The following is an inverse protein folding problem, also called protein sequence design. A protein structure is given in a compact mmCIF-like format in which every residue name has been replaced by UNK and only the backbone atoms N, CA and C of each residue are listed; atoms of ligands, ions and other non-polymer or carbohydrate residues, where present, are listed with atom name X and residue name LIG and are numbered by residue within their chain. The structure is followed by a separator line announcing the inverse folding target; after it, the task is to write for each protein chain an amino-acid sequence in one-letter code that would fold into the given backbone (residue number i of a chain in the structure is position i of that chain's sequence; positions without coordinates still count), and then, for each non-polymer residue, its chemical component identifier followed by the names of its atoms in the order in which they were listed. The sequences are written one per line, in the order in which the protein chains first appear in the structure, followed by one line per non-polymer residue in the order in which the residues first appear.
data_IF_302394994261
#
_entry.id   IF_302394994261
#
_cell.length_a   1.000
_cell.length_b   1.000
_cell.length_c   1.000
_cell.angle_alpha   90.00
_cell.angle_beta   90.00
_cell.angle_gamma   90.00
#
_symmetry.space_group_name_H-M   'P 1'
#
loop_
_entity.id
_entity.type
_entity.pdbx_description
1 polymer ?
#
# COMPACT_ATOMS: atom_id res chain seq x y z
N UNK A 1 6.26 -14.59 6.45
CA UNK A 1 6.01 -13.31 7.41
C UNK A 1 6.18 -13.67 8.76
N UNK A 2 6.32 -12.12 8.85
CA UNK A 2 6.58 -11.49 10.38
C UNK A 2 5.38 -11.82 10.71
N UNK A 3 5.06 -12.39 12.05
CA UNK A 3 3.61 -12.78 12.66
C UNK A 3 2.62 -11.90 12.95
N UNK A 4 2.99 -10.43 13.20
CA UNK A 4 2.62 -9.28 13.49
C UNK A 4 1.75 -8.81 12.34
N UNK A 5 2.44 -8.91 10.68
CA UNK A 5 1.18 -8.77 9.86
C UNK A 5 0.59 -9.67 9.35
N UNK A 6 0.37 -10.98 9.90
CA UNK A 6 -0.27 -11.62 9.10
C UNK A 6 -2.25 -11.46 9.40
N UNK A 7 -2.30 -10.99 10.61
CA UNK A 7 -3.48 -10.34 10.92
C UNK A 7 -3.76 -9.28 9.69
N UNK A 8 -3.26 -8.08 9.64
CA UNK A 8 -3.69 -6.87 9.15
C UNK A 8 -4.15 -7.27 7.75
N UNK A 9 -3.23 -8.01 7.08
CA UNK A 9 -3.36 -8.09 5.74
C UNK A 9 -4.50 -9.10 5.41
N UNK A 10 -5.29 -10.07 6.25
CA UNK A 10 -6.01 -11.27 6.22
C UNK A 10 -7.28 -10.51 6.52
N UNK A 11 -7.18 -8.94 7.37
CA UNK A 11 -8.45 -8.50 7.78
C UNK A 11 -9.30 -7.70 6.42
N UNK A 12 -7.86 -7.23 6.16
CA UNK A 12 -7.86 -6.58 5.06
C UNK A 12 -8.26 -6.80 3.65
N UNK A 13 -7.78 -8.17 3.35
CA UNK A 13 -7.91 -9.06 2.30
C UNK A 13 -9.49 -9.36 2.44
N UNK A 14 -10.22 -9.43 3.89
CA UNK A 14 -11.21 -10.15 4.10
C UNK A 14 -12.20 -9.18 3.64
N UNK A 15 -12.25 -7.86 4.01
CA UNK A 15 -12.88 -6.64 3.82
C UNK A 15 -13.26 -6.47 2.50
N UNK A 16 -12.00 -6.26 1.94
CA UNK A 16 -12.25 -6.26 0.27
C UNK A 16 -12.86 -7.52 -0.45
N UNK A 17 -12.31 -8.76 -0.05
CA UNK A 17 -13.24 -9.63 -0.66
C UNK A 17 -14.65 -9.48 -0.34
N UNK A 18 -15.31 -9.40 1.06
CA UNK A 18 -16.81 -9.16 1.00
C UNK A 18 -17.42 -8.09 0.51
N UNK A 19 -16.45 -6.76 0.73
CA UNK A 19 -17.33 -5.66 0.39
C UNK A 19 -17.18 -5.00 -1.22
N UNK A 20 -16.15 -5.82 -1.75
CA UNK A 20 -15.41 -5.68 -3.59
C UNK A 20 -15.77 -6.42 -4.30
N UNK A 21 -14.46 -7.86 -4.06
CA UNK A 21 -14.75 -8.72 -4.90
C UNK A 21 -16.24 -9.63 -4.86
N UNK A 22 -16.51 -10.22 -3.70
CA UNK A 22 -17.87 -10.71 -3.58
C UNK A 22 -19.39 -9.85 -4.16
N UNK A 23 -18.91 -9.09 -4.51
CA UNK A 23 -20.09 -8.15 -5.02
C UNK A 23 -20.64 -7.85 -6.52
N UNK A 24 -19.48 -8.78 -7.16
CA UNK A 24 -18.60 -8.87 -8.68
C UNK A 24 -18.66 -7.38 -9.64
N UNK A 25 -18.10 -6.64 -8.37
CA UNK A 25 -17.47 -5.46 -8.90
C UNK A 25 -16.22 -5.70 -9.99
N UNK A 26 -16.10 -5.02 -10.52
CA UNK A 26 -14.63 -5.24 -11.95
C UNK A 26 -13.18 -4.85 -11.37
N UNK A 27 -12.45 -5.87 -11.15
CA UNK A 27 -11.07 -5.19 -10.58
C UNK A 27 -10.57 -4.55 -11.23
N UNK A 28 -10.52 -4.51 -12.49
CA UNK A 28 -9.49 -3.64 -13.27
C UNK A 28 -9.60 -2.29 -13.35
N UNK A 29 -11.09 -2.23 -12.84
CA UNK A 29 -11.66 -0.81 -12.66
C UNK A 29 -11.60 -0.45 -11.03
N UNK A 30 -11.14 -1.29 -9.98
CA UNK A 30 -10.59 -0.65 -8.86
C UNK A 30 -10.14 0.34 -8.53
N UNK A 31 -11.28 1.52 -7.13
CA UNK A 31 -10.73 2.26 -7.23
C UNK A 31 -10.60 2.48 -5.49
N UNK A 32 -10.24 2.82 -5.22
CA UNK A 32 -9.73 2.45 -3.10
C UNK A 32 -10.42 3.61 -2.74
N UNK A 33 -11.00 4.27 -3.13
CA UNK A 33 -12.02 5.61 -1.85
C UNK A 33 -13.78 4.93 -2.44
N UNK A 34 -13.70 3.77 -3.35
CA UNK A 34 -15.29 3.04 -2.95
C UNK A 34 -15.32 2.33 -1.77
N UNK A 35 -13.93 1.47 -1.82
CA UNK A 35 -14.41 0.32 -0.71
C UNK A 35 -13.89 1.29 0.85
N UNK A 36 -13.34 2.62 0.89
CA UNK A 36 -13.20 2.95 2.04
C UNK A 36 -14.31 3.85 2.32
N UNK A 37 -15.27 4.08 1.41
CA UNK A 37 -16.93 4.99 1.69
C UNK A 37 -17.71 3.76 2.28
N UNK A 38 -17.83 2.56 1.48
CA UNK A 38 -18.54 1.53 2.12
C UNK A 38 -18.22 1.13 3.44
N UNK A 39 -16.42 1.07 3.54
CA UNK A 39 -16.40 0.71 5.12
C UNK A 39 -16.79 2.05 5.98
N UNK A 40 -16.86 2.79 5.82
CA UNK A 40 -17.19 4.11 6.77
C UNK A 40 -18.83 4.05 6.98
N UNK A 41 -19.83 3.93 5.92
CA UNK A 41 -21.02 3.83 6.43
C UNK A 41 -21.70 2.92 6.86
N UNK A 42 -21.31 1.35 6.21
CA UNK A 42 -20.97 -0.20 6.86
C UNK A 42 -21.10 -0.02 8.46
N UNK A 43 -19.77 0.77 8.85
CA UNK A 43 -19.59 0.57 10.48
C UNK A 43 -20.38 2.25 11.35
N UNK A 44 -21.21 3.16 10.51
CA UNK A 44 -21.43 4.00 11.33
C UNK A 44 -20.82 4.98 11.49
N UNK A 45 -19.35 5.35 10.85
CA UNK A 45 -18.16 6.08 11.18
C UNK A 45 -18.29 7.56 10.38
N UNK A 46 -18.33 8.44 11.09
CA UNK A 46 -18.28 10.02 10.50
C UNK A 46 -16.66 10.43 10.02
N UNK A 47 -16.72 10.90 8.63
CA UNK A 47 -15.96 11.63 8.40
C UNK A 47 -15.81 12.74 7.98
N UNK A 48 -15.26 13.30 8.79
CA UNK A 48 -14.43 14.92 9.04
C UNK A 48 -13.36 15.36 8.00
N UNK A 49 -13.32 16.21 7.52
CA UNK A 49 -12.29 17.13 6.89
C UNK A 49 -12.13 18.66 7.84
N UNK A 50 -10.89 18.59 8.09
CA UNK A 50 -10.64 19.89 8.77
C UNK A 50 -9.10 20.16 7.99
N UNK A 51 -9.00 21.38 8.36
CA UNK A 51 -7.81 22.26 7.20
C UNK A 51 -6.67 22.60 8.48
N UNK A 52 -6.05 21.76 8.59
CA UNK A 52 -5.15 21.58 9.69
C UNK A 52 -3.57 22.73 8.97
N UNK A 53 -3.16 23.65 9.57
CA UNK A 53 -1.90 24.06 9.40
C UNK A 53 -0.57 23.30 9.15
N UNK A 54 -0.84 22.31 10.13
CA UNK A 54 0.39 21.98 10.71
C UNK A 54 -0.08 20.23 9.13
N UNK A 55 1.22 20.60 8.30
CA UNK A 55 1.27 19.32 7.91
C UNK A 55 1.71 17.89 7.98
N UNK A 56 2.32 17.53 9.50
CA UNK A 56 2.37 16.55 9.96
C UNK A 56 1.50 15.86 10.46
N UNK A 57 -0.04 16.92 10.74
CA UNK A 57 -1.03 16.24 11.17
C UNK A 57 -1.77 15.09 9.80
N UNK A 58 -2.09 13.94 9.87
CA UNK A 58 -2.17 13.04 8.89
C UNK A 58 -4.09 13.13 9.13
N UNK A 59 -4.36 12.29 10.42
CA UNK A 59 -5.68 11.98 11.50
C UNK A 59 -5.84 11.36 12.11
N UNK A 60 -7.04 11.10 12.74
CA UNK A 60 -7.33 10.86 13.94
C UNK A 60 -8.67 9.99 13.82
N UNK A 61 -8.47 9.06 14.73
CA UNK A 61 -9.93 8.52 15.25
C UNK A 61 -10.07 8.29 16.46
N UNK A 62 -11.18 8.69 16.56
CA UNK A 62 -12.27 9.09 17.81
C UNK A 62 -12.86 7.76 18.05
N UNK A 63 -12.73 7.45 19.15
CA UNK A 63 -14.22 6.58 19.66
C UNK A 63 -15.03 7.09 20.86
N UNK A 64 -15.97 7.57 20.95
CA UNK A 64 -17.07 7.85 21.96
C UNK A 64 -17.70 7.03 22.40
N UNK A 65 -18.45 7.13 23.52
CA UNK A 65 -19.82 6.46 24.15
C UNK A 65 -21.04 6.61 22.87
N UNK A 66 -21.09 7.53 22.11
CA UNK A 66 -21.95 8.13 20.84
C UNK A 66 -22.05 8.00 19.56
N UNK A 67 -20.75 8.24 19.49
CA UNK A 67 -20.11 8.47 17.30
C UNK A 67 -18.77 7.63 17.76
N UNK A 68 -18.72 7.24 16.33
CA UNK A 68 -17.23 6.91 15.54
C UNK A 68 -16.95 8.35 14.64
N UNK A 69 -15.77 8.92 15.18
CA UNK A 69 -15.55 10.02 14.04
C UNK A 69 -13.61 9.62 13.51
N UNK A 70 -13.84 9.74 11.80
CA UNK A 70 -12.50 9.37 11.41
C UNK A 70 -11.87 10.94 10.81
N UNK A 71 -11.13 12.06 11.45
CA UNK A 71 -10.70 13.06 11.42
C UNK A 71 -9.48 12.91 9.89
N UNK A 72 -9.66 13.77 9.24
CA UNK A 72 -8.07 13.86 8.41
C UNK A 72 -7.95 15.21 8.06
N UNK A 73 -6.71 15.70 7.10
CA UNK A 73 -6.14 16.81 6.78
C UNK A 73 -6.49 16.76 5.79
N UNK A 74 -7.80 18.41 5.47
CA UNK A 74 -8.04 18.37 3.79
C UNK A 74 -7.07 18.95 3.13
N UNK A 75 -6.08 19.62 3.39
CA UNK A 75 -4.99 20.67 3.17
C UNK A 75 -4.62 19.33 2.08
N UNK A 76 -4.23 17.87 2.51
CA UNK A 76 -3.03 16.34 2.15
C UNK A 76 -4.19 16.47 0.41
N UNK A 77 -2.90 15.76 -0.66
CA UNK A 77 -3.81 14.91 -1.88
C UNK A 77 -4.87 13.80 -1.42
N UNK A 78 -5.45 13.80 -2.59
CA UNK A 78 -6.51 13.08 -2.74
C UNK A 78 -5.94 11.74 -2.05
N UNK A 79 -4.73 11.57 -2.64
CA UNK A 79 -4.22 9.64 -2.50
C UNK A 79 -3.49 9.76 -0.98
N UNK A 80 -3.60 10.80 -0.60
CA UNK A 80 -2.58 10.78 1.11
C UNK A 80 -3.62 11.09 1.93
N UNK A 81 -5.34 11.62 1.77
CA UNK A 81 -6.36 11.52 2.68
C UNK A 81 -6.78 10.22 2.30
N UNK A 82 -6.64 8.89 0.91
CA UNK A 82 -7.15 7.81 1.03
C UNK A 82 -6.29 7.10 2.20
N UNK A 83 -4.92 6.63 1.86
CA UNK A 83 -4.17 6.04 3.07
C UNK A 83 -4.24 6.87 4.58
N UNK A 84 -4.75 7.89 4.76
CA UNK A 84 -4.82 7.74 6.23
C UNK A 84 -6.31 7.54 6.33
N UNK A 85 -7.29 7.50 5.52
CA UNK A 85 -8.42 7.14 6.03
C UNK A 85 -8.35 5.44 6.26
N UNK A 86 -7.65 4.68 5.40
CA UNK A 86 -7.49 3.22 5.18
C UNK A 86 -6.43 2.85 6.77
N UNK A 87 -5.98 3.88 6.76
CA UNK A 87 -4.96 3.70 8.62
C UNK A 87 -5.74 3.34 9.64
N UNK A 88 -6.48 4.80 9.52
CA UNK A 88 -7.28 5.15 10.27
C UNK A 88 -8.61 4.11 10.52
N UNK A 89 -8.85 3.26 9.73
CA UNK A 89 -9.89 2.14 9.25
C UNK A 89 -8.98 0.83 10.07
N UNK A 90 -7.45 0.89 9.93
CA UNK A 90 -6.83 -0.13 10.33
C UNK A 90 -6.62 0.05 11.68
N UNK A 91 -7.12 0.86 12.15
CA UNK A 91 -7.12 1.30 14.07
C UNK A 91 -8.08 0.71 14.41
N UNK A 92 -8.65 1.18 13.94
CA UNK A 92 -10.52 0.60 14.08
C UNK A 92 -10.81 -0.70 14.01
N UNK A 93 -10.32 -1.54 12.82
CA UNK A 93 -10.37 -2.58 12.69
C UNK A 93 -9.74 -3.55 13.73
N UNK A 94 -8.16 -3.43 13.75
CA UNK A 94 -7.67 -4.35 14.70
C UNK A 94 -7.13 -3.89 16.25
N UNK A 95 -7.33 -2.70 16.34
CA UNK A 95 -7.20 -2.00 17.81
C UNK A 95 -8.59 -1.11 18.91
N UNK A 96 -9.77 -0.88 18.18
CA UNK A 96 -11.09 -0.46 19.00
C UNK A 96 -10.68 -0.81 20.25
N UNK A 97 -10.59 -2.05 20.28
CA UNK A 97 -11.00 -2.54 21.92
C UNK A 97 -9.67 -2.40 22.62
N UNK A 98 -8.87 -1.80 22.62
CA UNK A 98 -7.49 -1.76 23.15
C UNK A 98 -7.21 0.04 23.45
N UNK A 99 -7.54 1.05 23.11
CA UNK A 99 -7.43 2.22 23.13
C UNK A 99 -8.94 2.72 22.28
N UNK A 100 -9.03 3.56 22.82
CA UNK A 100 -10.20 4.86 22.53
C UNK A 100 -10.00 5.99 21.64
N UNK A 101 -8.92 6.24 21.04
CA UNK A 101 -8.43 7.17 20.50
C UNK A 101 -7.00 7.10 19.82
N UNK A 102 -6.72 6.90 18.47
CA UNK A 102 -5.49 7.13 17.81
C UNK A 102 -5.01 8.16 16.95
N UNK A 103 -4.25 8.86 16.90
CA UNK A 103 -3.54 10.02 16.37
C UNK A 103 -2.03 9.88 15.68
N UNK A 104 -2.75 9.75 14.65
CA UNK A 104 -1.59 10.06 13.09
C UNK A 104 -1.02 11.34 12.88
N UNK A 105 0.50 11.43 13.75
CA UNK A 105 1.38 12.12 13.46
C UNK A 105 2.80 11.72 12.95
N UNK A 106 3.27 12.02 12.09
CA UNK A 106 4.79 11.73 11.32
C UNK A 106 5.81 12.00 12.86
N UNK A 107 5.75 12.27 13.85
CA UNK A 107 6.77 12.37 14.74
C UNK A 107 6.83 11.70 15.83
N UNK A 108 5.53 11.08 16.51
CA UNK A 108 4.84 10.05 17.16
C UNK A 108 5.42 8.87 17.65
N UNK A 109 6.47 8.34 17.47
CA UNK A 109 7.15 7.21 18.14
C UNK A 109 7.79 7.11 19.11
N UNK A 110 7.27 7.47 20.32
CA UNK A 110 8.45 6.79 21.59
C UNK A 110 7.48 5.61 22.41
N UNK A 111 6.64 4.99 21.85
CA UNK A 111 6.43 3.84 22.87
C UNK A 111 6.51 2.64 21.59
N UNK A 112 7.04 1.53 21.87
CA UNK A 112 6.72 0.29 21.10
C UNK A 112 5.76 -0.45 20.80
N UNK A 113 4.82 -0.54 21.79
CA UNK A 113 3.55 -0.96 21.83
C UNK A 113 2.89 -0.04 20.70
N UNK A 114 3.22 1.40 20.62
CA UNK A 114 2.33 2.25 19.43
C UNK A 114 3.18 2.15 17.95
N UNK A 115 4.36 1.88 18.42
CA UNK A 115 4.93 1.40 16.97
C UNK A 115 4.64 0.33 16.62
N UNK A 116 4.02 -0.81 17.23
CA UNK A 116 3.82 -2.11 16.34
C UNK A 116 2.27 -1.73 16.01
N UNK A 117 1.13 -1.31 16.58
CA UNK A 117 -0.09 -0.42 15.89
C UNK A 117 0.39 0.53 14.68
N UNK A 118 0.78 1.18 14.61
CA UNK A 118 1.11 2.40 13.46
C UNK A 118 1.67 1.28 12.29
N UNK A 119 2.71 0.02 12.49
CA UNK A 119 2.88 -0.31 11.54
C UNK A 119 2.08 -1.78 10.86
N UNK A 120 1.04 -2.10 12.13
CA UNK A 120 -0.23 -3.18 11.63
C UNK A 120 -1.21 -2.37 11.05
N UNK A 121 -1.61 -1.14 11.18
CA UNK A 121 -2.40 -0.41 10.42
C UNK A 121 -1.83 0.09 9.07
N UNK A 122 -0.35 0.65 9.14
CA UNK A 122 -0.02 0.86 7.65
C UNK A 122 0.20 -0.29 6.64
N UNK A 123 0.17 -1.47 7.46
CA UNK A 123 0.08 -2.79 6.55
C UNK A 123 -1.69 -3.35 6.33
N UNK A 124 -2.09 -2.86 7.41
CA UNK A 124 -3.69 -2.80 6.96
C UNK A 124 -4.15 -2.14 5.62
N UNK A 125 -3.74 -0.80 6.01
CA UNK A 125 -4.48 0.23 4.62
C UNK A 125 -3.83 0.12 3.44
N UNK A 126 -1.98 -0.49 3.59
CA UNK A 126 -1.29 -0.81 1.77
C UNK A 126 -2.22 -2.01 1.39
N UNK A 127 -2.93 -3.29 1.63
CA UNK A 127 -3.20 -4.30 1.37
C UNK A 127 -4.77 -3.97 0.90
N UNK A 128 -5.51 -3.03 2.02
CA UNK A 128 -7.18 -2.75 1.35
C UNK A 128 -6.75 -1.48 0.18
N UNK A 129 -6.47 -0.50 0.53
CA UNK A 129 -5.88 0.33 -0.69
C UNK A 129 -5.89 -0.27 -1.97
N UNK A 130 -4.81 -1.40 -1.39
CA UNK A 130 -4.15 -2.28 -3.21
C UNK A 130 -4.34 -3.77 -2.59
N UNK A 131 -4.74 -4.32 -3.35
CA UNK A 131 -5.37 -5.49 -2.82
C UNK A 131 -4.54 -6.98 -3.99
N UNK A 132 -4.31 -7.72 -3.84
CA UNK A 132 -3.16 -8.59 -3.86
C UNK A 132 -3.78 -8.86 -5.53
N UNK A 133 -4.83 -9.26 -5.29
CA UNK A 133 -5.66 -9.65 -6.75
C UNK A 133 -5.88 -8.14 -7.88
N UNK A 134 -5.95 -7.15 -7.23
CA UNK A 134 -6.52 -6.20 -8.48
C UNK A 134 -4.61 -6.10 -8.93
N UNK A 135 -3.83 -5.93 -7.80
CA UNK A 135 -2.51 -6.21 -8.68
C UNK A 135 -2.04 -7.10 -9.24
N UNK A 136 -2.22 -8.20 -9.36
CA UNK A 136 -1.86 -9.49 -10.21
C UNK A 136 -2.94 -9.55 -11.27
N UNK A 137 -3.86 -9.15 -11.11
CA UNK A 137 -4.68 -8.70 -12.58
C UNK A 137 -4.28 -7.36 -13.38
N UNK A 138 -3.63 -6.08 -12.64
CA UNK A 138 -3.22 -5.34 -13.14
C UNK A 138 -1.78 -5.65 -14.06
N UNK A 139 -1.01 -6.40 -13.57
CA UNK A 139 0.40 -6.71 -14.00
C UNK A 139 -0.05 -7.83 -15.46
N UNK A 140 -1.07 -8.62 -15.49
CA UNK A 140 -1.44 -9.71 -16.25
C UNK A 140 -2.03 -8.51 -17.43
N UNK A 141 -2.33 -7.38 -17.47
CA UNK A 141 -2.55 -6.71 -18.91
C UNK A 141 -1.63 -5.44 -18.77
N UNK A 142 -0.23 -5.90 -18.12
CA UNK A 142 0.92 -4.85 -18.18
C UNK A 142 0.70 -3.63 -18.22
N UNK A 143 -0.07 -3.43 -16.94
CA UNK A 143 -0.21 -1.63 -16.48
C UNK A 143 1.13 -1.22 -15.85
N UNK A 144 1.47 -0.09 -16.68
CA UNK A 144 2.73 0.59 -15.83
C UNK A 144 2.48 1.35 -14.57
N UNK A 145 3.61 1.86 -13.86
CA UNK A 145 3.21 1.96 -12.73
C UNK A 145 2.41 2.96 -12.00
N UNK A 146 2.76 4.66 -13.37
CA UNK A 146 1.88 5.72 -13.08
C UNK A 146 0.07 5.26 -13.23
N UNK A 147 -0.43 4.18 -14.27
CA UNK A 147 -1.38 3.72 -14.90
C UNK A 147 -2.33 2.91 -13.33
N UNK A 148 -1.21 2.49 -12.32
CA UNK A 148 -1.65 1.24 -11.41
C UNK A 148 -1.95 2.58 -10.10
N UNK A 149 -1.14 3.22 -10.03
CA UNK A 149 -1.85 4.77 -9.10
C UNK A 149 -2.78 5.44 -9.51
N UNK A 150 -2.84 5.82 -10.64
CA UNK A 150 -4.04 6.80 -11.40
C UNK A 150 -4.90 5.97 -11.11
N UNK A 151 -5.62 5.01 -11.40
CA UNK A 151 -6.80 3.95 -11.50
C UNK A 151 -7.03 4.00 -9.91
N UNK A 152 -6.56 3.16 -9.07
CA UNK A 152 -6.75 3.05 -7.70
C UNK A 152 -6.62 4.03 -6.54
N UNK A 153 -6.08 4.96 -7.14
CA UNK A 153 -6.05 6.77 -6.36
C UNK A 153 -5.21 6.40 -5.75
N UNK A 154 -4.40 5.96 -4.96
CA UNK A 154 -2.88 5.75 -4.93
C UNK A 154 -1.82 5.99 -4.57
N UNK A 155 -0.66 6.98 -3.90
CA UNK A 155 0.27 7.98 -4.11
C UNK A 155 1.31 6.81 -4.62
N UNK A 156 1.87 7.46 -5.48
CA UNK A 156 3.46 6.57 -5.70
C UNK A 156 3.87 6.05 -4.82
N UNK A 157 4.41 7.01 -3.58
CA UNK A 157 4.89 6.55 -2.21
C UNK A 157 4.19 4.80 -1.92
N UNK A 158 2.97 5.08 -1.49
CA UNK A 158 2.24 3.82 -1.35
C UNK A 158 1.85 2.68 -2.28
N UNK A 159 2.40 3.44 -3.49
CA UNK A 159 2.53 2.00 -4.51
C UNK A 159 4.42 1.72 -4.97
N UNK A 160 4.75 2.38 -4.66
CA UNK A 160 6.10 1.89 -4.48
C UNK A 160 6.33 0.70 -3.35
N UNK A 161 6.11 1.14 -2.04
CA UNK A 161 6.24 0.53 -0.87
C UNK A 161 5.64 -0.78 -0.79
N UNK A 162 3.98 -0.81 -1.61
CA UNK A 162 3.37 -2.08 -1.65
C UNK A 162 4.02 -2.79 -2.54
N UNK A 163 4.46 -2.69 -3.47
CA UNK A 163 5.01 -3.32 -4.32
C UNK A 163 6.27 -4.11 -4.22
N UNK A 164 7.29 -3.45 -3.57
CA UNK A 164 8.35 -3.77 -2.48
C UNK A 164 7.60 -4.86 -1.53
N UNK A 165 6.60 -4.79 -0.55
CA UNK A 165 6.01 -5.46 0.14
C UNK A 165 5.48 -6.70 -0.71
N UNK A 166 5.06 -6.91 -1.17
CA UNK A 166 4.06 -7.48 -2.54
C UNK A 166 5.41 -8.46 -2.87
N UNK A 167 6.78 -8.17 -3.66
CA UNK A 167 7.43 -8.88 -4.51
C UNK A 167 8.31 -9.98 -2.93
N UNK A 168 8.57 -9.40 -2.06
CA UNK A 168 9.72 -9.68 -0.70
C UNK A 168 8.02 -10.81 -0.24
N UNK A 169 6.74 -11.15 -0.60
CA UNK A 169 5.69 -12.02 -0.30
C UNK A 169 6.00 -13.36 -1.04
N UNK A 170 5.61 -12.71 -2.70
CA UNK A 170 5.41 -13.58 -3.16
C UNK A 170 6.52 -14.42 -3.86
N UNK A 171 8.18 -13.62 -3.77
CA UNK A 171 8.83 -14.06 -4.45
C UNK A 171 10.45 -14.52 -3.42
N UNK A 172 10.37 -14.01 -2.04
CA UNK A 172 11.09 -14.06 -1.28
C UNK A 172 12.20 -13.13 -1.62
N UNK A 173 12.02 -12.18 -2.26
CA UNK A 173 12.87 -11.35 -2.01
C UNK A 173 13.46 -10.57 -0.92
N UNK A 174 14.54 -9.80 -1.29
CA UNK A 174 15.23 -9.24 0.44
C UNK A 174 15.14 -7.94 -0.13
N UNK A 175 15.06 -7.20 0.55
CA UNK A 175 14.92 -5.62 0.51
C UNK A 175 15.44 -4.63 -0.97
N UNK A 176 16.33 -4.95 -1.52
CA UNK A 176 17.54 -4.46 -1.63
C UNK A 176 17.35 -5.03 -3.37
N UNK A 177 17.07 -6.43 -3.47
CA UNK A 177 16.25 -6.91 -4.61
C UNK A 177 15.23 -6.55 -5.21
N UNK A 178 14.18 -6.02 -4.08
CA UNK A 178 12.89 -6.18 -4.55
C UNK A 178 13.15 -4.51 -5.27
N UNK A 179 13.59 -3.35 -4.60
CA UNK A 179 13.75 -1.77 -4.76
C UNK A 179 13.87 -1.69 -6.64
N UNK A 180 15.55 -2.42 -6.27
CA UNK A 180 15.86 -2.83 -7.84
C UNK A 180 14.94 -3.42 -8.51
N UNK A 181 14.00 -4.23 -8.85
CA UNK A 181 12.99 -4.22 -9.50
C UNK A 181 12.13 -3.48 -10.34
N UNK A 182 11.30 -2.95 -8.23
CA UNK A 182 10.67 -1.32 -9.14
C UNK A 182 11.20 -0.68 -9.26
N UNK A 183 12.39 -0.04 -9.14
CA UNK A 183 13.11 1.11 -9.88
C UNK A 183 13.04 0.92 -10.98
N UNK A 184 13.60 -0.21 -11.76
CA UNK A 184 13.70 -0.57 -13.32
C UNK A 184 12.40 -0.65 -13.72
N UNK A 185 11.37 -0.83 -13.27
CA UNK A 185 9.64 -1.27 -13.50
C UNK A 185 9.35 0.90 -13.23
N UNK A 186 9.17 1.07 -12.53
CA UNK A 186 9.60 3.00 -12.37
C UNK A 186 10.28 3.67 -13.39
N UNK A 187 11.46 3.26 -14.31
CA UNK A 187 12.11 3.77 -15.04
C UNK A 187 11.62 3.34 -16.27
N UNK A 188 10.97 1.99 -16.97
CA UNK A 188 10.31 1.87 -17.91
C UNK A 188 8.78 2.08 -18.05
N UNK A 189 8.31 2.44 -16.87
CA UNK A 189 7.22 3.03 -17.05
C UNK A 189 7.03 4.46 -17.56
N UNK A 190 8.14 5.55 -16.71
CA UNK A 190 8.52 6.81 -17.59
C UNK A 190 8.41 6.57 -19.28
N UNK A 191 9.50 5.96 -19.28
CA UNK A 191 10.06 5.94 -20.88
C UNK A 191 9.44 5.01 -21.85
N UNK A 192 7.73 4.58 -21.48
CA UNK A 192 6.81 4.31 -21.56
C UNK A 192 6.97 2.61 -22.60
N UNK A 193 8.20 1.75 -21.86
CA UNK A 193 8.53 0.70 -22.34
C UNK A 193 8.04 -0.46 -20.85
N UNK A 194 7.37 -0.12 -20.36
CA UNK A 194 7.01 -0.75 -19.24
C UNK A 194 6.87 -2.52 -19.59
N UNK A 195 6.81 -2.92 -20.76
CA UNK A 195 6.45 -4.19 -21.21
C UNK A 195 8.05 -4.82 -21.05
N UNK A 196 9.29 -4.24 -20.96
CA UNK A 196 10.30 -4.26 -20.73
C UNK A 196 10.88 -4.60 -19.44
N UNK A 197 10.19 -4.12 -18.41
CA UNK A 197 10.23 -4.59 -17.45
C UNK A 197 10.45 -5.72 -16.55
N UNK A 198 11.68 -5.76 -15.31
CA UNK A 198 11.94 -6.91 -14.90
C UNK A 198 10.78 -8.01 -14.42
N UNK A 199 10.16 -6.91 -13.86
CA UNK A 199 8.83 -7.23 -13.00
C UNK A 199 7.93 -8.17 -13.65
N UNK A 200 7.95 -7.95 -15.08
CA UNK A 200 6.68 -8.84 -15.77
C UNK A 200 7.47 -9.94 -16.18
N UNK A 201 8.58 -10.40 -16.03
CA UNK A 201 9.36 -11.59 -16.33
C UNK A 201 9.23 -12.65 -14.76
N UNK A 202 8.98 -12.32 -13.84
CA UNK A 202 8.95 -12.84 -12.78
C UNK A 202 7.50 -12.60 -11.95
N UNK A 203 6.95 -11.54 -12.22
CA UNK A 203 5.59 -11.48 -10.91
C UNK A 203 4.45 -12.37 -10.99
N UNK A 204 4.74 -13.24 -11.87
CA UNK A 204 3.59 -14.53 -12.05
C UNK A 204 4.18 -16.00 -11.46
N UNK A 205 5.27 -15.89 -10.59
CA UNK A 205 6.57 -16.77 -10.25
C UNK A 205 6.12 -16.68 -8.45
N UNK A 206 6.34 -17.86 -7.89
CA UNK A 206 6.48 -18.16 -6.54
C UNK A 206 7.85 -18.68 -5.91
N UNK A 207 7.83 -17.87 -4.81
CA UNK A 207 9.14 -18.21 -4.38
C UNK A 207 10.45 -17.53 -4.87
N UNK A 208 11.40 -18.01 -4.53
CA UNK A 208 12.92 -17.54 -4.96
C UNK A 208 13.50 -18.24 -5.90
N UNK A 209 12.81 -18.43 -7.01
CA UNK A 209 13.30 -19.88 -8.17
C UNK A 209 14.67 -18.86 -9.66
N UNK A 210 15.23 -19.79 -9.24
CA UNK A 210 16.48 -19.40 -10.78
C UNK A 210 15.98 -18.55 -11.96
N UNK A 211 14.85 -18.08 -11.98
CA UNK A 211 14.53 -17.12 -13.04
C UNK A 211 14.52 -15.67 -12.21
N UNK A 212 14.34 -15.79 -11.02
CA UNK A 212 13.70 -14.79 -9.91
C UNK A 212 15.15 -14.05 -9.75
N UNK A 213 15.92 -15.24 -9.65
CA UNK A 213 17.50 -15.01 -9.26
C UNK A 213 17.93 -13.85 -10.60
N UNK A 214 18.10 -14.60 -11.73
CA UNK A 214 18.84 -14.61 -12.60
C UNK A 214 18.18 -13.45 -13.35
N UNK A 215 16.77 -12.21 -12.95
CA UNK A 215 16.59 -11.35 -13.21
C UNK A 215 17.13 -9.82 -12.41
N UNK A 216 17.28 -10.56 -10.95
CA UNK A 216 18.00 -9.85 -10.01
C UNK A 216 19.69 -9.61 -10.34
N UNK A 217 20.09 -10.53 -10.80
CA UNK A 217 21.96 -10.46 -11.54
C UNK A 217 22.23 -9.48 -12.54
N UNK A 218 20.82 -9.77 -13.59
CA UNK A 218 20.75 -9.12 -14.71
C UNK A 218 20.89 -7.60 -14.53
N UNK A 219 19.95 -6.97 -13.51
CA UNK A 219 19.73 -5.83 -12.80
C UNK A 219 21.20 -5.09 -12.41
N UNK A 220 21.56 -6.04 -11.41
CA UNK A 220 22.78 -5.90 -10.39
C UNK A 220 23.53 -5.32 -11.30
N UNK A 221 24.22 -5.71 -12.51
CA UNK A 221 24.88 -5.87 -13.66
C UNK A 221 25.00 -4.77 -14.38
N UNK A 222 23.71 -4.28 -14.73
CA UNK A 222 23.37 -2.93 -15.02
C UNK A 222 23.52 -1.74 -14.77
N UNK A 223 23.07 -2.16 -12.89
CA UNK A 223 23.33 -0.66 -11.99
C UNK A 223 24.89 -0.47 -11.58
N UNK A 224 25.57 -1.42 -11.26
CA UNK A 224 27.15 -1.43 -11.29
C UNK A 224 27.91 -1.03 -12.65
N UNK A 225 27.41 -1.08 -13.83
CA UNK A 225 28.06 -0.60 -14.96
C UNK A 225 27.86 0.62 -15.46
N UNK A 226 26.35 1.15 -15.29
CA UNK A 226 26.49 2.75 -15.14
C UNK A 226 26.99 3.26 -14.56
N UNK A 227 27.15 2.66 -12.88
CA UNK A 227 28.14 3.90 -11.61
C UNK A 227 29.27 3.39 -12.25
N UNK A 228 30.05 2.98 -13.26
CA UNK A 228 31.64 2.67 -13.79
C UNK A 228 31.77 3.94 -15.09
N UNK A 229 30.61 4.14 -15.34
CA UNK A 229 30.31 5.44 -16.46
C UNK A 229 30.41 6.66 -15.85
N UNK A 230 30.38 6.85 -14.31
CA UNK A 230 31.10 8.29 -14.38
C UNK A 230 32.04 8.79 -14.06
N UNK A 231 32.39 9.82 -14.77
CA UNK A 231 33.82 10.08 -14.66
C UNK A 231 34.28 11.20 -13.35
N UNK A 232 34.97 10.82 -12.58
CA UNK A 232 35.55 11.35 -11.63
C UNK A 232 35.16 12.98 -11.84
#
# INVERSE_FOLDING_TARGET
MNSNFIEPITIASSLFNKYYKNKNHDLITYRSDYILMTLLIENQIQLDAHLFRNDLFCGMLILDESEKTIVHNSSHSEEKRNFTIAHELGHYYLHKDKQSQFVDETTNMLDNSNLIFEQQANAFAAELLLPQDVLSLMFSYRYNFFRIAKITRVSYECLHWRLVTYLKQKLSLNKKESLLIIENYVECSKTKSQEKASIFNIVFMFGYTPAVRSEVLRLEEIVNSQLKGIPL
#
